data_IF_908452918682
#
_entry.id   IF_908452918682
#
_cell.length_a   1.000
_cell.length_b   1.000
_cell.length_c   1.000
_cell.angle_alpha   90.00
_cell.angle_beta   90.00
_cell.angle_gamma   90.00
#
_symmetry.space_group_name_H-M   'P 1'
#
loop_
_entity.id
_entity.type
_entity.pdbx_description
1 polymer ?
#
# COMPACT_ATOMS: atom_id res chain seq x y z
N UNK A 1 26.37 -8.44 -3.12
CA UNK A 1 25.11 -8.36 -4.00
C UNK A 1 23.94 -7.35 -3.21
N UNK A 2 23.39 -6.91 -3.31
CA UNK A 2 22.01 -6.15 -3.07
C UNK A 2 20.62 -6.86 -2.61
N UNK A 3 20.48 -6.96 -1.01
CA UNK A 3 19.09 -7.54 -0.87
C UNK A 3 17.78 -6.75 -1.64
N UNK A 4 17.85 -5.55 -2.22
CA UNK A 4 17.18 -4.76 -2.33
C UNK A 4 16.26 -4.50 -3.99
N UNK A 5 15.50 -4.51 -4.10
CA UNK A 5 14.71 -4.03 -5.34
C UNK A 5 13.66 -3.08 -5.17
N UNK A 6 13.83 -1.88 -5.80
CA UNK A 6 13.00 -0.64 -5.79
C UNK A 6 11.96 -0.58 -6.94
N UNK A 7 10.82 -0.13 -6.74
CA UNK A 7 9.88 0.22 -7.80
C UNK A 7 9.43 1.34 -7.75
N UNK A 8 8.60 2.25 -8.86
CA UNK A 8 8.09 3.11 -8.56
C UNK A 8 6.87 3.19 -9.89
N UNK A 9 5.49 2.75 -8.95
CA UNK A 9 4.08 3.10 -9.34
C UNK A 9 3.44 4.32 -9.32
N UNK A 10 2.89 4.82 -10.22
CA UNK A 10 2.43 6.50 -10.33
C UNK A 10 1.13 6.31 -10.71
N UNK A 11 0.34 6.48 -10.85
CA UNK A 11 -1.16 6.61 -11.10
C UNK A 11 -1.68 8.31 -10.53
N UNK A 12 -3.06 8.46 -11.69
CA UNK A 12 -3.71 9.95 -11.49
C UNK A 12 -5.18 9.70 -10.94
N UNK A 13 -5.38 9.76 -9.41
CA UNK A 13 -6.49 9.56 -9.27
C UNK A 13 -7.23 10.72 -9.25
N UNK A 14 -8.60 10.59 -9.43
CA UNK A 14 -9.65 11.58 -9.52
C UNK A 14 -10.09 12.32 -8.22
N UNK A 15 -9.79 13.80 -7.96
CA UNK A 15 -10.24 14.01 -6.80
C UNK A 15 -8.86 14.84 -5.96
N UNK A 16 -9.30 15.85 -5.04
CA UNK A 16 -8.40 16.46 -4.23
C UNK A 16 -7.63 15.44 -3.65
N UNK A 17 -5.75 16.60 -3.63
CA UNK A 17 -4.93 15.17 -2.94
C UNK A 17 -5.60 14.72 -1.64
N UNK A 18 -6.15 15.97 -0.56
CA UNK A 18 -6.14 15.48 0.89
C UNK A 18 -7.34 14.53 1.08
N UNK A 19 -8.27 14.76 0.13
CA UNK A 19 -9.66 13.30 -0.13
C UNK A 19 -8.84 11.70 -0.37
N UNK A 20 -7.83 11.88 -1.10
CA UNK A 20 -6.82 11.10 -1.60
C UNK A 20 -6.17 10.32 -0.97
N UNK A 21 -5.71 11.08 -0.54
CA UNK A 21 -4.98 10.40 1.32
C UNK A 21 -5.73 10.26 2.06
N UNK A 22 -6.84 10.64 2.71
CA UNK A 22 -7.29 10.42 3.82
C UNK A 22 -7.75 9.28 3.57
N UNK A 23 -8.45 9.09 2.26
CA UNK A 23 -8.97 7.60 2.17
C UNK A 23 -8.22 6.30 1.96
N UNK A 24 -6.68 6.92 1.67
CA UNK A 24 -5.44 5.85 1.54
C UNK A 24 -5.42 5.58 2.84
N UNK A 25 -4.79 6.52 3.57
CA UNK A 25 -4.80 5.97 5.13
C UNK A 25 -5.62 5.33 5.93
N UNK A 26 -7.08 5.11 5.64
CA UNK A 26 -7.43 3.69 6.33
C UNK A 26 -7.73 2.86 5.46
N UNK A 27 -6.65 1.65 5.97
CA UNK A 27 -6.32 1.12 5.12
C UNK A 27 -7.36 0.06 4.91
N UNK A 28 -8.30 -0.22 5.38
CA UNK A 28 -9.43 -1.12 5.21
C UNK A 28 -10.39 -0.57 3.75
N UNK A 29 -10.30 0.45 3.52
CA UNK A 29 -11.08 1.11 2.50
C UNK A 29 -9.84 0.27 0.97
N UNK A 30 -8.51 0.01 1.00
CA UNK A 30 -7.70 -0.81 0.30
C UNK A 30 -8.33 -2.22 0.29
N UNK A 31 -8.81 -2.84 0.86
CA UNK A 31 -9.98 -4.03 0.98
C UNK A 31 -10.51 -4.02 -0.38
N UNK A 32 -11.08 -2.77 -0.70
CA UNK A 32 -12.13 -2.53 -2.17
C UNK A 32 -11.45 -2.97 -3.09
N UNK A 33 -10.04 -2.67 -3.41
CA UNK A 33 -8.98 -2.37 -4.38
C UNK A 33 -8.13 -2.72 -4.46
N UNK A 34 -7.39 -3.73 -3.74
CA UNK A 34 -6.26 -4.45 -3.65
C UNK A 34 -6.66 -5.54 -4.15
N UNK A 35 -5.99 -6.06 -4.86
CA UNK A 35 -6.26 -7.40 -5.56
C UNK A 35 -6.70 -8.65 -4.83
N UNK A 36 -5.76 -8.40 -3.60
CA UNK A 36 -4.89 -9.93 -2.76
C UNK A 36 -6.02 -9.86 -1.91
N UNK A 37 -5.55 -8.66 -0.90
CA UNK A 37 -6.02 -8.13 0.51
C UNK A 37 -7.73 -9.26 0.67
N UNK A 38 -7.84 -9.84 1.49
CA UNK A 38 -9.50 -10.38 1.51
C UNK A 38 -9.81 -9.84 3.43
N UNK A 39 -8.74 -9.56 4.03
CA UNK A 39 -9.15 -8.91 5.43
C UNK A 39 -8.34 -8.16 5.95
N UNK A 40 -8.80 -7.01 6.60
CA UNK A 40 -8.08 -6.04 7.23
C UNK A 40 -8.29 -5.77 8.92
N UNK A 41 -7.70 -5.33 9.83
CA UNK A 41 -7.93 -5.48 11.21
C UNK A 41 -7.27 -4.35 11.82
N UNK A 42 -7.39 -3.07 11.88
CA UNK A 42 -6.61 -2.24 12.52
C UNK A 42 -6.49 -2.62 14.44
N UNK A 43 -5.18 -2.64 14.56
CA UNK A 43 -4.62 -3.35 16.06
C UNK A 43 -3.78 -2.69 16.66
N UNK A 44 -3.59 -1.15 16.25
CA UNK A 44 -3.16 -0.01 17.43
C UNK A 44 -3.10 0.85 16.99
N UNK A 45 -2.90 2.56 17.28
CA UNK A 45 -2.93 3.88 16.61
C UNK A 45 -1.87 4.35 18.21
N UNK A 46 -0.85 4.96 17.83
CA UNK A 46 0.00 5.73 18.09
C UNK A 46 0.23 7.57 17.70
N UNK A 47 0.50 8.44 18.46
CA UNK A 47 0.96 9.63 17.77
C UNK A 47 2.41 10.23 18.91
N UNK A 48 3.43 10.02 17.45
CA UNK A 48 4.84 10.25 17.78
C UNK A 48 4.65 11.62 18.44
N UNK A 49 5.44 12.45 19.14
CA UNK A 49 5.65 14.20 19.44
C UNK A 49 5.45 14.82 18.66
N UNK A 50 6.10 14.42 17.08
CA UNK A 50 6.40 15.70 16.14
C UNK A 50 4.68 15.55 15.26
N UNK A 51 3.79 15.15 15.85
CA UNK A 51 2.37 14.84 15.44
C UNK A 51 2.56 14.08 14.11
N UNK A 52 3.06 13.25 13.84
CA UNK A 52 2.99 11.89 13.05
C UNK A 52 2.39 10.73 13.73
N UNK A 53 0.99 10.36 12.71
CA UNK A 53 0.06 9.69 13.49
C UNK A 53 0.60 7.75 12.97
N UNK A 54 0.52 6.82 13.61
CA UNK A 54 1.11 5.52 13.47
C UNK A 54 0.00 4.82 13.77
N UNK A 55 -0.40 3.54 12.37
CA UNK A 55 -1.47 2.61 12.96
C UNK A 55 -0.50 1.77 12.73
N UNK A 56 -0.93 0.59 13.56
CA UNK A 56 -0.63 -1.09 12.90
C UNK A 56 -2.23 -1.67 12.48
N UNK A 57 -2.00 -1.99 11.78
CA UNK A 57 -2.71 -3.11 10.93
C UNK A 57 -2.64 -4.59 10.96
N UNK A 58 -2.99 -5.85 10.99
CA UNK A 58 -3.24 -7.04 10.23
C UNK A 58 -3.93 -7.35 9.13
N UNK A 59 -3.39 -7.76 8.21
CA UNK A 59 -3.43 -8.24 6.84
C UNK A 59 -3.61 -9.28 6.25
N UNK A 60 -4.74 -9.69 5.73
CA UNK A 60 -4.85 -10.91 5.25
C UNK A 60 -5.01 -11.38 4.00
N UNK A 61 -3.63 -11.40 3.22
CA UNK A 61 -3.79 -11.49 1.74
C UNK A 61 -4.46 -13.17 1.25
N UNK A 62 -4.78 -13.18 0.34
CA UNK A 62 -4.99 -14.49 -0.90
C UNK A 62 -4.37 -14.65 -1.82
N UNK A 63 -3.50 -15.33 -2.44
CA UNK A 63 -3.03 -15.58 -3.43
C UNK A 63 -2.72 -17.31 -3.82
N UNK A 64 -3.20 -17.17 -4.73
CA UNK A 64 -2.52 -18.46 -5.84
C UNK A 64 -1.33 -18.72 -6.37
N UNK A 65 -0.52 -19.99 -5.34
CA UNK A 65 0.82 -20.18 -6.03
C UNK A 65 0.87 -21.57 -6.19
N UNK A 66 1.48 -22.07 -7.30
CA UNK A 66 1.38 -23.61 -8.25
C UNK A 66 0.13 -24.02 -7.90
N UNK A 67 -0.83 -23.29 -8.04
CA UNK A 67 -2.37 -23.83 -8.26
C UNK A 67 -2.92 -24.16 -6.82
N UNK A 68 -2.62 -23.39 -5.57
CA UNK A 68 -2.94 -23.60 -4.76
C UNK A 68 -2.94 -22.23 -3.99
N UNK A 69 -4.90 -22.07 -3.25
CA UNK A 69 -5.09 -21.20 -2.64
C UNK A 69 -4.00 -20.96 -1.50
N UNK A 70 -3.80 -20.24 -1.05
CA UNK A 70 -2.41 -19.68 0.46
C UNK A 70 -3.36 -18.05 0.68
N UNK A 71 -3.35 -18.40 1.77
CA UNK A 71 -3.81 -17.06 2.61
C UNK A 71 -2.70 -16.93 3.81
N UNK A 72 -2.39 -15.58 4.09
CA UNK A 72 -0.89 -15.81 4.95
C UNK A 72 -1.73 -14.42 5.71
N UNK A 73 -1.46 -14.06 6.89
CA UNK A 73 -1.32 -12.51 7.44
C UNK A 73 -0.37 -12.02 8.08
N UNK A 74 0.11 -11.04 7.70
CA UNK A 74 1.19 -10.22 8.22
C UNK A 74 0.69 -8.74 8.98
N UNK A 75 1.62 -8.35 9.46
CA UNK A 75 1.38 -6.87 9.87
C UNK A 75 2.10 -5.38 9.09
N UNK A 76 1.08 -4.61 8.93
CA UNK A 76 1.77 -3.13 7.85
C UNK A 76 1.15 -2.35 9.12
N UNK A 77 2.30 -1.27 9.09
CA UNK A 77 2.61 0.09 9.76
C UNK A 77 2.52 1.06 9.16
N UNK A 78 1.41 1.83 8.99
CA UNK A 78 1.28 3.26 8.13
C UNK A 78 2.11 4.32 8.98
N UNK A 79 2.71 5.19 9.05
CA UNK A 79 3.17 6.85 9.42
C UNK A 79 2.97 7.73 8.62
N UNK A 80 1.82 8.38 9.04
CA UNK A 80 1.20 9.56 8.53
C UNK A 80 1.71 11.08 9.09
N UNK A 81 2.77 11.83 8.68
CA UNK A 81 2.83 12.89 9.35
C UNK A 81 1.82 13.72 9.05
N UNK A 82 1.52 15.14 9.92
CA UNK A 82 0.95 16.37 9.44
C UNK A 82 1.00 16.63 8.30
N UNK A 83 1.91 16.94 7.49
CA UNK A 83 2.27 17.24 5.90
C UNK A 83 3.41 16.28 5.36
N UNK A 84 3.21 16.12 3.56
CA UNK A 84 4.62 15.14 3.49
C UNK A 84 4.12 13.80 2.98
N UNK A 85 4.84 12.73 2.59
CA UNK A 85 5.24 11.72 2.14
C UNK A 85 3.84 10.90 3.41
N UNK A 86 3.44 9.40 3.19
CA UNK A 86 2.97 8.54 3.75
C UNK A 86 4.35 7.30 3.99
N UNK A 87 4.97 7.07 4.88
CA UNK A 87 5.53 5.77 5.04
C UNK A 87 4.91 4.30 5.54
N UNK A 88 4.63 2.88 4.82
CA UNK A 88 4.53 2.02 5.13
C UNK A 88 4.98 1.09 5.21
N UNK A 89 5.33 0.09 5.93
CA UNK A 89 6.15 -1.05 6.67
C UNK A 89 5.46 -2.53 6.58
N UNK A 90 5.13 -2.40 5.57
CA UNK A 90 4.82 -4.79 5.66
C UNK A 90 5.76 -5.52 5.96
N UNK A 91 5.46 -6.27 6.93
CA UNK A 91 6.50 -7.34 7.74
C UNK A 91 6.07 -8.74 6.83
N UNK A 92 6.37 -9.71 6.08
CA UNK A 92 5.76 -11.20 6.19
C UNK A 92 7.11 -12.40 6.41
N UNK A 93 6.23 -13.41 6.51
CA UNK A 93 7.47 -14.56 6.51
C UNK A 93 7.31 -14.86 4.99
N UNK A 94 8.63 -15.39 4.89
CA UNK A 94 10.14 -15.77 5.80
C UNK A 94 11.22 -14.44 5.03
N UNK A 95 10.85 -13.37 6.43
CA UNK A 95 11.93 -12.36 6.28
C UNK A 95 11.79 -11.35 4.84
N UNK A 96 10.58 -11.25 4.64
CA UNK A 96 10.05 -10.20 3.13
C UNK A 96 9.65 -9.31 4.32
N UNK A 97 10.07 -7.83 3.58
CA UNK A 97 9.86 -6.37 3.84
C UNK A 97 9.74 -5.71 2.73
N UNK A 98 8.56 -5.33 2.80
CA UNK A 98 8.04 -3.86 1.56
C UNK A 98 7.80 -2.69 2.58
N UNK A 99 9.10 -1.56 2.41
CA UNK A 99 9.27 -0.13 2.39
C UNK A 99 8.49 0.54 1.55
N UNK A 100 7.02 1.28 1.48
CA UNK A 100 6.52 1.84 0.52
C UNK A 100 6.89 4.10 1.08
N UNK A 101 7.11 4.52 0.37
CA UNK A 101 6.92 6.26 0.48
C UNK A 101 5.65 6.40 -0.62
N UNK A 102 4.49 6.77 0.04
CA UNK A 102 3.46 7.51 -0.80
C UNK A 102 3.18 9.11 -0.53
N UNK A 103 3.58 9.46 -1.92
CA UNK A 103 3.28 11.03 -1.70
C UNK A 103 2.07 12.09 -2.77
N UNK A 104 1.42 12.54 -2.64
CA UNK A 104 0.35 12.82 -3.26
C UNK A 104 0.36 14.48 -3.74
N UNK A 105 0.55 14.50 -5.14
CA UNK A 105 0.33 15.71 -5.74
C UNK A 105 -0.36 16.24 -6.30
N UNK A 106 -1.09 17.51 -6.02
CA UNK A 106 -2.55 17.72 -7.13
C UNK A 106 -1.69 18.19 -8.35
N UNK A 107 -2.53 17.87 -9.60
CA UNK A 107 -2.59 17.57 -10.96
C UNK A 107 -3.55 17.64 -11.52
N UNK A 108 -4.33 19.23 -12.22
CA UNK A 108 -5.44 19.94 -11.82
C UNK A 108 -6.20 19.61 -11.36
N UNK A 109 -7.63 19.09 -11.87
CA UNK A 109 -8.51 18.82 -10.61
C UNK A 109 -8.64 17.20 -9.73
N UNK A 110 -7.33 16.96 -10.09
CA UNK A 110 -7.12 14.90 -9.98
C UNK A 110 -5.79 15.71 -8.92
N UNK A 111 -5.24 13.85 -8.24
CA UNK A 111 -4.26 13.52 -7.98
C UNK A 111 -3.28 12.95 -8.42
N UNK A 112 -2.15 13.36 -8.97
CA UNK A 112 -0.98 12.14 -9.25
C UNK A 112 -0.47 11.72 -7.32
N UNK A 113 -1.15 10.46 -7.64
CA UNK A 113 -0.42 9.29 -6.28
C UNK A 113 1.25 8.67 -6.96
N UNK A 114 2.15 9.08 -6.36
CA UNK A 114 3.33 8.17 -6.34
C UNK A 114 4.02 7.45 -5.21
N UNK A 115 4.13 5.78 -5.55
CA UNK A 115 4.36 5.21 -4.42
C UNK A 115 5.88 4.71 -4.47
N UNK A 116 7.29 4.88 -4.33
CA UNK A 116 8.42 4.34 -4.18
C UNK A 116 8.10 2.96 -3.50
N UNK A 117 8.32 1.66 -3.54
CA UNK A 117 8.38 0.71 -3.07
C UNK A 117 9.44 -0.11 -2.71
N UNK A 118 10.55 -0.08 -1.72
CA UNK A 118 11.31 -0.78 -1.12
C UNK A 118 11.05 -2.67 -1.08
N UNK A 119 12.07 -3.30 -1.55
CA UNK A 119 11.24 -4.88 -1.66
C UNK A 119 12.72 -5.13 -0.77
N UNK A 120 12.62 -5.74 -0.01
CA UNK A 120 13.81 -6.58 0.86
C UNK A 120 13.32 -8.51 0.82
N UNK A 121 13.91 -9.22 0.24
CA UNK A 121 13.70 -10.08 0.11
C UNK A 121 14.72 -11.55 0.28
N UNK A 122 14.37 -12.53 0.09
CA UNK A 122 15.99 -13.62 0.42
C UNK A 122 15.51 -13.72 -1.24
N UNK A 123 17.25 -14.03 -1.98
CA UNK A 123 17.42 -13.96 -3.18
C UNK A 123 16.56 -14.82 -4.01
N UNK A 124 15.99 -16.33 -3.77
CA UNK A 124 15.47 -16.68 -4.45
C UNK A 124 13.97 -16.63 -4.80
N UNK A 125 13.35 -15.79 -3.65
CA UNK A 125 12.14 -14.94 -4.01
C UNK A 125 11.77 -13.35 -4.15
N UNK A 126 12.90 -13.15 -4.34
CA UNK A 126 12.95 -11.37 -4.49
C UNK A 126 12.43 -11.01 -5.65
N UNK A 127 12.58 -11.50 -7.13
CA UNK A 127 12.29 -11.04 -8.45
C UNK A 127 10.58 -11.23 -8.13
N UNK A 128 10.09 -12.83 -7.77
CA UNK A 128 8.95 -12.74 -7.79
C UNK A 128 8.30 -12.01 -6.90
N UNK A 129 8.45 -11.57 -5.71
CA UNK A 129 7.79 -11.02 -4.62
C UNK A 129 7.82 -9.28 -5.41
N UNK A 130 8.99 -8.45 -5.64
CA UNK A 130 8.88 -7.66 -6.13
C UNK A 130 7.99 -7.38 -7.78
N UNK A 131 7.96 -8.46 -8.78
CA UNK A 131 6.91 -8.48 -9.61
C UNK A 131 5.73 -8.39 -9.03
N UNK A 132 4.86 -9.33 -8.46
CA UNK A 132 4.02 -9.65 -7.56
C UNK A 132 3.63 -7.94 -6.63
N UNK A 133 4.26 -7.55 -5.98
CA UNK A 133 3.85 -6.16 -5.18
C UNK A 133 3.91 -5.35 -6.33
N UNK A 134 4.13 -4.92 -7.10
CA UNK A 134 4.09 -4.21 -8.43
C UNK A 134 2.98 -4.35 -8.82
N UNK A 135 2.63 -5.47 -9.20
CA UNK A 135 1.39 -5.81 -10.21
C UNK A 135 0.33 -5.53 -9.39
N UNK A 136 0.71 -6.14 -8.07
CA UNK A 136 -0.57 -5.29 -6.78
C UNK A 136 -0.96 -4.18 -6.72
N UNK A 137 0.36 -3.63 -6.84
CA UNK A 137 -0.35 -1.92 -6.34
C UNK A 137 -0.65 -1.52 -7.21
N UNK A 138 -0.03 -1.83 -8.61
CA UNK A 138 -0.23 -0.97 -9.89
C UNK A 138 -2.18 -1.75 -10.30
N UNK A 139 -2.32 -2.30 -10.07
CA UNK A 139 -4.32 -2.53 -9.99
C UNK A 139 -4.89 -2.15 -9.15
N UNK A 140 -3.94 -2.45 -7.41
CA UNK A 140 -4.70 -1.35 -6.41
C UNK A 140 -4.78 0.48 -7.04
N UNK A 141 -4.29 0.88 -7.24
CA UNK A 141 -4.69 2.43 -7.85
C UNK A 141 -4.78 2.60 -8.99
N UNK A 142 -4.94 1.47 -9.74
CA UNK A 142 -6.27 1.95 -11.07
C UNK A 142 -7.43 1.55 -10.77
N UNK A 143 -7.60 0.40 -9.86
CA UNK A 143 -9.39 0.42 -8.83
C UNK A 143 -9.69 1.60 -8.14
N UNK A 144 -8.38 2.04 -7.65
CA UNK A 144 -8.68 3.21 -6.64
C UNK A 144 -9.16 4.33 -7.64
N UNK A 145 -8.99 4.51 -8.71
CA UNK A 145 -8.82 5.79 -10.09
C UNK A 145 -10.35 5.58 -10.48
N UNK A 146 -10.53 4.20 -10.73
CA UNK A 146 -11.84 3.72 -11.25
C UNK A 146 -12.90 4.25 -10.38
N UNK A 147 -12.60 3.90 -8.67
CA UNK A 147 -13.36 4.03 -7.99
C UNK A 147 -14.12 5.86 -7.64
N UNK A 148 -13.12 6.34 -7.94
CA UNK A 148 -13.23 7.95 -7.48
C UNK A 148 -13.61 8.74 -8.43
N UNK A 149 -13.81 7.81 -9.84
CA UNK A 149 -14.39 8.69 -11.26
C UNK A 149 -15.74 7.89 -11.07
N UNK A 150 -16.56 7.50 -10.41
CA UNK A 150 -17.61 6.81 -10.30
C UNK A 150 -18.34 7.99 -9.15
N UNK A 151 -17.63 8.41 -8.28
CA UNK A 151 -18.09 9.51 -7.27
C UNK A 151 -19.12 8.48 -6.17
N UNK A 152 -18.72 7.88 -6.27
CA UNK A 152 -19.50 6.26 -5.07
C UNK A 152 -18.91 7.01 -3.90
N UNK A 153 -20.06 6.94 -2.52
CA UNK A 153 -19.90 7.23 -1.31
C UNK A 153 -18.63 7.01 -0.49
N UNK A 154 -17.34 7.33 -0.62
CA UNK A 154 -16.12 7.63 -0.04
C UNK A 154 -15.54 7.54 1.40
#
# INVERSE_FOLDING_TARGET
MSRIVSRVITATIPGRPAAVRAWYLDLTNLRRVHPLIVAVRQVGTALAADGTAITDYLVTDRMVVAGLRIRFTYRVQISAPPEGPIATLARQAPRIRLVGQVTFTPTGDATTIQETLTIHAPWPLRRLVATEAEQAHSRMFAAMAALFATGADL
#
